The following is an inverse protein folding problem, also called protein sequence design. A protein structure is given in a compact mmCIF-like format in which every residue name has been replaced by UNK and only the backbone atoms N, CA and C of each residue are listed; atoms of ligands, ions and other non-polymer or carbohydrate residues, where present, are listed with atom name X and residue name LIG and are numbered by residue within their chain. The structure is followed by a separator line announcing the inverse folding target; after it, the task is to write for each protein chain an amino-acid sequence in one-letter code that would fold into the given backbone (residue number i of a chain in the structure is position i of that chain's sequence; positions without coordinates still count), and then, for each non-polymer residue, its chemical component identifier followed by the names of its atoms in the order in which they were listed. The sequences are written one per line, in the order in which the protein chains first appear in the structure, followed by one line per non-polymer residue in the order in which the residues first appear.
data_IF_680883961423
#
_entry.id   IF_680883961423
#
_cell.length_a   1.000
_cell.length_b   1.000
_cell.length_c   1.000
_cell.angle_alpha   90.00
_cell.angle_beta   90.00
_cell.angle_gamma   90.00
#
_symmetry.space_group_name_H-M   'P 1'
#
loop_
_entity.id
_entity.type
_entity.pdbx_description
1 polymer ?
#
# COMPACT_ATOMS: atom_id res chain seq x y z
N UNK A 1 6.49 -14.20 19.53
CA UNK A 1 6.67 -12.92 19.50
C UNK A 1 6.11 -12.66 18.19
N UNK A 2 4.66 -12.25 17.71
CA UNK A 2 5.10 -11.39 16.24
C UNK A 2 5.32 -10.67 15.53
N UNK A 3 6.55 -10.72 14.77
CA UNK A 3 7.16 -9.26 14.47
C UNK A 3 6.14 -8.80 13.65
N UNK A 4 5.42 -7.37 13.53
CA UNK A 4 5.08 -6.54 13.42
C UNK A 4 5.52 -6.20 11.92
N UNK A 5 6.09 -7.18 10.96
CA UNK A 5 6.48 -7.13 9.99
C UNK A 5 6.16 -8.20 8.97
N UNK A 6 5.48 -7.92 8.31
CA UNK A 6 4.81 -8.68 6.99
C UNK A 6 5.66 -8.88 5.88
N UNK A 7 6.22 -10.57 5.38
CA UNK A 7 7.01 -10.19 4.35
C UNK A 7 5.79 -11.02 3.31
N UNK A 8 5.53 -10.69 2.05
CA UNK A 8 4.23 -10.81 1.50
C UNK A 8 5.07 -11.44 0.06
N UNK A 9 5.74 -12.94 -0.32
CA UNK A 9 6.73 -12.56 -1.75
C UNK A 9 5.55 -13.03 -2.72
N UNK A 10 6.53 -12.75 -3.75
CA UNK A 10 5.92 -12.83 -5.33
C UNK A 10 4.49 -12.28 -5.75
N UNK A 11 4.28 -11.05 -4.27
CA UNK A 11 3.02 -10.37 -4.75
C UNK A 11 3.04 -9.88 -6.08
N UNK A 12 4.10 -9.14 -6.93
CA UNK A 12 4.34 -8.94 -8.94
C UNK A 12 4.66 -9.87 -9.41
N UNK A 13 3.86 -9.52 -10.34
CA UNK A 13 4.32 -10.62 -10.91
C UNK A 13 6.00 -10.29 -11.78
N UNK A 14 6.65 -11.41 -12.24
CA UNK A 14 8.31 -11.41 -12.81
C UNK A 14 7.49 -10.80 -13.98
N UNK A 15 6.96 -10.34 -14.85
CA UNK A 15 6.87 -10.11 -16.36
C UNK A 15 6.50 -8.35 -15.61
N UNK A 16 5.60 -7.81 -14.88
CA UNK A 16 5.00 -7.01 -14.56
C UNK A 16 6.42 -5.91 -14.33
N UNK A 17 7.42 -6.76 -13.43
CA UNK A 17 8.76 -6.19 -12.39
C UNK A 17 9.43 -5.59 -14.15
N UNK A 18 9.64 -7.05 -14.72
CA UNK A 18 10.52 -6.58 -15.96
C UNK A 18 9.94 -5.02 -16.87
N UNK A 19 8.83 -5.36 -17.02
CA UNK A 19 8.59 -4.26 -18.13
C UNK A 19 8.16 -2.69 -17.30
N UNK A 20 8.16 -2.65 -16.05
CA UNK A 20 8.27 -1.28 -15.17
C UNK A 20 9.65 -1.02 -15.12
N UNK A 21 10.58 -1.83 -14.67
CA UNK A 21 12.28 -1.27 -14.97
C UNK A 21 12.56 -0.71 -16.03
N UNK A 22 11.76 -2.02 -17.34
CA UNK A 22 12.30 -1.06 -18.69
C UNK A 22 11.73 0.43 -18.94
N UNK A 23 10.55 0.26 -18.37
CA UNK A 23 9.84 1.39 -18.45
C UNK A 23 10.63 2.67 -17.82
N UNK A 24 10.71 2.79 -17.01
CA UNK A 24 12.35 3.46 -15.78
C UNK A 24 13.86 3.85 -16.44
N UNK A 25 14.08 2.76 -17.22
CA UNK A 25 15.14 2.80 -18.18
C UNK A 25 14.93 3.92 -18.66
N UNK A 26 13.83 3.75 -20.04
CA UNK A 26 13.83 4.99 -20.89
C UNK A 26 12.75 5.76 -20.88
N UNK A 27 12.41 6.00 -19.43
CA UNK A 27 12.18 7.54 -19.19
C UNK A 27 12.88 8.23 -19.20
N UNK A 28 12.39 9.53 -19.74
CA UNK A 28 12.57 10.89 -19.67
C UNK A 28 12.98 12.05 -18.54
N UNK A 29 11.92 10.80 -17.96
CA UNK A 29 11.90 11.88 -16.45
C UNK A 29 12.62 11.69 -15.39
N UNK A 30 13.34 10.61 -15.20
CA UNK A 30 14.76 9.97 -14.69
C UNK A 30 15.35 11.62 -14.00
N UNK A 31 15.67 11.64 -12.78
CA UNK A 31 16.46 12.37 -12.27
C UNK A 31 17.21 11.75 -11.08
N UNK A 32 18.70 12.19 -10.82
CA UNK A 32 19.42 12.02 -9.71
C UNK A 32 18.79 11.80 -8.10
N UNK A 33 19.12 11.03 -7.43
CA UNK A 33 17.80 10.86 -6.19
C UNK A 33 18.59 12.13 -5.10
N UNK A 34 17.73 12.75 -4.78
CA UNK A 34 17.64 14.08 -3.63
C UNK A 34 17.35 13.63 -2.83
N UNK A 35 18.21 14.55 -1.23
CA UNK A 35 17.66 14.38 0.41
C UNK A 35 17.48 15.79 0.28
N UNK A 36 16.88 16.41 1.67
CA UNK A 36 16.38 17.53 1.87
C UNK A 36 17.40 18.36 1.72
N UNK A 37 18.42 18.15 1.42
CA UNK A 37 19.80 19.18 1.07
C UNK A 37 19.84 19.39 0.08
N UNK A 38 19.13 18.73 -1.56
CA UNK A 38 19.88 18.10 -2.81
C UNK A 38 20.36 17.24 -2.72
N UNK A 39 20.91 17.21 -3.94
CA UNK A 39 22.07 16.07 -4.62
C UNK A 39 23.16 15.50 -3.82
N UNK A 40 23.38 14.36 -2.63
CA UNK A 40 24.39 13.98 -1.95
C UNK A 40 24.98 12.72 -2.62
N UNK A 41 25.18 12.28 -3.11
CA UNK A 41 25.27 10.79 -3.66
C UNK A 41 26.50 9.38 -2.26
N UNK A 42 26.99 10.64 -1.28
CA UNK A 42 27.53 9.37 -0.64
C UNK A 42 26.37 9.29 0.42
N UNK A 43 25.10 10.17 0.27
CA UNK A 43 23.71 9.48 1.08
C UNK A 43 22.78 9.02 0.22
N UNK A 44 22.97 9.00 -1.12
CA UNK A 44 22.09 8.43 -1.68
C UNK A 44 22.00 8.70 -3.81
N UNK A 45 22.76 7.57 -3.68
CA UNK A 45 23.63 7.35 -4.97
C UNK A 45 21.91 6.54 -5.82
N UNK A 46 21.11 7.24 -6.23
CA UNK A 46 20.21 6.44 -6.80
C UNK A 46 20.23 7.30 -8.16
N UNK A 47 18.93 7.25 -9.14
CA UNK A 47 18.33 7.35 -10.23
C UNK A 47 17.06 7.77 -9.72
N UNK A 48 16.12 8.24 -9.57
CA UNK A 48 14.82 8.17 -9.42
C UNK A 48 13.84 8.92 -9.97
N UNK A 49 12.57 8.72 -10.13
CA UNK A 49 11.38 8.96 -11.22
C UNK A 49 10.29 9.37 -9.98
N UNK A 50 9.73 10.27 -9.78
CA UNK A 50 8.32 10.83 -8.59
C UNK A 50 7.22 10.14 -10.08
N UNK A 51 6.36 9.05 -9.78
CA UNK A 51 5.58 8.48 -10.16
C UNK A 51 4.25 9.15 -10.82
N UNK A 52 3.87 9.71 -9.49
CA UNK A 52 2.38 10.47 -9.73
C UNK A 52 2.40 12.28 -10.32
N UNK A 53 3.97 12.27 -10.75
CA UNK A 53 4.22 13.71 -11.16
C UNK A 53 3.76 13.26 -12.95
N UNK A 54 3.71 12.25 -13.57
CA UNK A 54 3.89 11.61 -14.23
C UNK A 54 2.16 10.72 -14.56
N UNK A 55 1.30 11.40 -14.53
CA UNK A 55 0.03 9.95 -14.65
C UNK A 55 -0.43 9.67 -15.93
N UNK A 56 0.05 10.44 -17.20
CA UNK A 56 -0.33 9.89 -18.46
C UNK A 56 0.38 8.88 -18.53
N UNK A 57 1.63 8.68 -18.49
CA UNK A 57 2.39 8.32 -18.43
C UNK A 57 2.51 6.87 -17.57
N UNK A 58 2.69 6.89 -16.18
CA UNK A 58 2.67 5.84 -15.58
C UNK A 58 1.55 5.44 -14.67
N UNK A 59 0.07 6.36 -15.03
CA UNK A 59 -1.08 5.97 -14.03
C UNK A 59 -1.07 4.06 -14.22
N UNK A 60 -1.31 3.45 -15.16
CA UNK A 60 -1.33 2.15 -14.69
C UNK A 60 -0.37 1.20 -13.89
N UNK A 61 0.85 1.22 -13.99
CA UNK A 61 1.94 1.05 -13.11
C UNK A 61 1.21 1.64 -11.73
N UNK A 62 1.01 3.00 -10.87
CA UNK A 62 0.32 2.98 -10.12
C UNK A 62 -0.58 2.65 -9.39
N UNK A 63 -1.73 2.40 -10.49
CA UNK A 63 -2.71 1.47 -9.89
C UNK A 63 -2.24 -0.06 -9.83
N UNK A 64 -1.52 -0.48 -10.26
CA UNK A 64 -1.42 -2.01 -10.27
C UNK A 64 -0.32 -2.18 -8.80
N UNK A 65 0.68 -1.39 -8.40
CA UNK A 65 1.30 -1.07 -7.21
C UNK A 65 0.44 -0.86 -6.06
N UNK A 66 -0.82 -0.12 -6.29
CA UNK A 66 -1.13 -0.24 -5.27
C UNK A 66 -2.35 -0.96 -4.94
N UNK A 67 -3.00 -1.22 -6.15
CA UNK A 67 -3.67 -2.95 -5.60
C UNK A 67 -2.64 -3.59 -5.03
N UNK A 68 -1.67 -3.96 -5.48
CA UNK A 68 -0.53 -5.12 -4.70
C UNK A 68 -0.48 -4.48 -3.32
N UNK A 69 -0.51 -3.53 -2.89
CA UNK A 69 -0.02 -2.94 -1.87
C UNK A 69 -1.39 -2.89 -0.61
N UNK A 70 -2.49 -2.48 -1.44
CA UNK A 70 -3.69 -3.05 -0.71
C UNK A 70 -3.89 -4.27 -0.02
N UNK A 71 -3.82 -5.27 -0.88
CA UNK A 71 -4.14 -7.02 -0.59
C UNK A 71 -3.03 -6.70 -0.11
N UNK A 72 -2.05 -6.56 0.23
CA UNK A 72 -0.71 -6.76 1.42
C UNK A 72 -1.29 -6.08 2.66
N UNK A 73 -2.06 -5.34 2.78
CA UNK A 73 -2.52 -4.25 4.06
C UNK A 73 -3.63 -5.89 4.60
N UNK A 74 -4.45 -5.77 3.42
CA UNK A 74 -5.79 -6.76 3.97
C UNK A 74 -4.91 -7.86 4.77
N UNK A 75 -4.37 -8.16 3.82
CA UNK A 75 -3.52 -9.55 4.98
C UNK A 75 -3.11 -9.41 6.19
N UNK A 76 -2.63 -8.15 6.58
CA UNK A 76 -1.97 -7.73 7.55
C UNK A 76 -2.75 -7.31 8.36
N UNK A 77 -3.48 -7.07 8.00
CA UNK A 77 -4.78 -6.16 8.98
C UNK A 77 -5.35 -7.79 9.42
N UNK A 78 -5.51 -8.71 8.82
CA UNK A 78 -6.13 -10.44 9.56
C UNK A 78 -5.12 -10.47 10.61
N UNK A 79 -3.90 -10.44 10.60
CA UNK A 79 -2.88 -10.70 11.44
C UNK A 79 -2.86 -10.00 12.32
N UNK A 80 -3.03 -8.25 12.36
CA UNK A 80 -2.70 -7.79 13.10
C UNK A 80 -3.94 -6.65 13.23
N UNK A 81 -5.04 -7.51 13.42
CA UNK A 81 -6.54 -6.64 13.52
C UNK A 81 -6.39 -5.13 13.92
N UNK A 82 -5.58 -4.55 15.40
CA UNK A 82 -5.34 -3.65 16.10
C UNK A 82 -5.08 -2.67 15.28
N UNK A 83 -4.30 -2.34 14.58
CA UNK A 83 -4.17 -1.65 12.91
C UNK A 83 -5.42 -0.65 12.93
N UNK A 84 -6.64 -1.91 12.84
CA UNK A 84 -7.84 -1.09 12.29
C UNK A 84 -8.86 -0.81 13.89
N UNK A 85 -8.91 -1.61 14.88
CA UNK A 85 -9.44 -1.62 15.78
C UNK A 85 -8.81 -0.85 16.95
N UNK A 86 -7.61 -0.06 16.76
CA UNK A 86 -7.14 0.32 18.37
C UNK A 86 -6.92 1.85 17.68
N UNK A 87 -6.92 2.32 16.11
CA UNK A 87 -6.46 3.63 15.66
C UNK A 87 -7.69 4.52 16.01
N UNK A 88 -8.43 3.68 15.70
CA UNK A 88 -9.78 4.76 15.59
C UNK A 88 -11.11 3.99 16.28
N UNK A 89 -11.77 4.38 17.18
CA UNK A 89 -13.59 3.94 17.59
C UNK A 89 -14.53 3.84 16.38
N UNK A 90 -14.03 3.14 15.17
CA UNK A 90 -14.76 3.13 13.79
C UNK A 90 -15.98 2.61 14.70
N UNK A 91 -17.31 2.46 14.12
CA UNK A 91 -18.27 2.25 13.61
C UNK A 91 -18.78 1.36 12.70
N UNK A 92 -18.91 -0.07 12.84
CA UNK A 92 -19.61 -0.71 11.53
C UNK A 92 -21.20 -0.63 11.58
N UNK A 93 -21.79 -0.34 10.38
CA UNK A 93 -22.86 -0.69 10.06
C UNK A 93 -23.44 -2.38 10.62
N UNK A 94 -23.94 -2.93 11.69
CA UNK A 94 -24.04 -4.32 11.65
C UNK A 94 -25.59 -4.70 10.52
N UNK A 95 -25.83 -6.24 10.63
CA UNK A 95 -27.09 -6.31 9.70
C UNK A 95 -28.38 -6.09 9.71
N UNK A 96 -28.80 -5.50 11.09
CA UNK A 96 -29.72 -5.10 11.44
C UNK A 96 -29.74 -3.48 11.85
N UNK A 97 -28.80 -2.73 10.44
CA UNK A 97 -28.83 -1.58 10.87
C UNK A 97 -28.19 -0.97 12.15
N UNK A 98 -27.99 -1.16 13.30
CA UNK A 98 -27.17 -0.63 14.34
C UNK A 98 -25.68 -0.13 14.17
N UNK A 99 -24.83 0.78 15.08
CA UNK A 99 -23.75 1.17 14.95
C UNK A 99 -23.41 -0.48 15.87
N UNK A 100 -22.05 -1.08 15.53
CA UNK A 100 -21.03 -1.68 16.03
C UNK A 100 -19.86 -1.47 16.24
N UNK A 101 -19.11 -1.02 17.56
CA UNK A 101 -17.77 -0.82 17.32
C UNK A 101 -16.65 -1.77 16.73
N UNK A 102 -15.66 -1.49 15.67
CA UNK A 102 -14.98 -2.38 15.12
C UNK A 102 -14.29 -3.16 16.33
N UNK A 103 -14.04 -4.37 16.32
CA UNK A 103 -13.15 -5.03 17.41
C UNK A 103 -12.36 -5.79 16.74
N UNK A 104 -11.47 -6.25 17.64
CA UNK A 104 -10.23 -6.91 17.53
C UNK A 104 -10.94 -8.23 16.44
N UNK A 105 -11.93 -9.10 16.94
CA UNK A 105 -12.48 -9.99 16.64
C UNK A 105 -13.37 -10.12 15.66
N UNK A 106 -14.31 -8.73 15.20
CA UNK A 106 -14.74 -8.41 14.16
C UNK A 106 -13.64 -8.41 12.67
N UNK A 107 -12.84 -7.75 13.10
CA UNK A 107 -11.88 -7.53 11.58
C UNK A 107 -11.54 -9.22 11.47
N UNK A 108 -11.15 -9.77 11.93
CA UNK A 108 -11.29 -11.00 11.49
C UNK A 108 -12.19 -12.15 10.31
N UNK A 109 -12.91 -11.15 10.74
CA UNK A 109 -14.16 -12.15 9.93
C UNK A 109 -14.97 -11.15 9.03
N UNK A 110 -14.34 -10.21 8.48
CA UNK A 110 -14.97 -9.49 7.30
C UNK A 110 -14.32 -10.02 6.26
N UNK A 111 -14.88 -9.52 5.20
CA UNK A 111 -14.24 -9.95 3.72
C UNK A 111 -13.35 -8.94 2.96
N UNK A 112 -12.78 -9.05 2.25
CA UNK A 112 -11.67 -8.35 1.49
C UNK A 112 -12.44 -6.93 0.95
N UNK A 113 -13.86 -7.11 0.53
CA UNK A 113 -14.40 -5.79 0.51
C UNK A 113 -14.45 -4.87 1.51
N UNK A 114 -15.20 -5.56 2.69
CA UNK A 114 -15.31 -4.14 3.68
C UNK A 114 -13.55 -4.07 4.54
N UNK A 115 -13.24 -4.59 4.47
CA UNK A 115 -11.78 -4.71 4.65
C UNK A 115 -10.77 -3.39 3.98
N UNK A 116 -11.30 -3.49 2.80
CA UNK A 116 -10.61 -2.31 1.72
C UNK A 116 -11.38 -1.29 1.98
N UNK A 117 -12.39 -1.52 2.44
CA UNK A 117 -13.95 0.46 2.43
C UNK A 117 -12.86 0.89 3.80
N UNK A 118 -12.77 -0.18 5.14
CA UNK A 118 -12.46 0.19 6.04
C UNK A 118 -10.84 0.95 6.28
N UNK A 119 -9.92 0.53 5.59
CA UNK A 119 -8.73 0.43 5.29
C UNK A 119 -9.06 2.04 5.01
N UNK A 120 -9.49 2.13 3.00
CA UNK A 120 -9.40 3.69 3.09
C UNK A 120 -10.08 4.53 3.71
N UNK A 121 -10.92 4.60 4.89
CA UNK A 121 -11.45 5.28 5.54
C UNK A 121 -10.74 5.86 6.90
N UNK A 122 -9.33 4.81 7.30
CA UNK A 122 -8.77 5.08 8.29
C UNK A 122 -7.53 5.69 7.83
N UNK A 123 -7.04 5.79 6.73
CA UNK A 123 -5.67 6.21 5.90
C UNK A 123 -5.77 6.55 4.51
#
# INVERSE_FOLDING_TARGET
MSQFIAVYENMLSADFCRASISKFEHSSHQFRGRTGQGVDPSKKNSSDITLNQHPDEWGETILALQKVVLNGLIRYVREHPFLLAGAISMQSRGADGRPREITHDVVSQRSDAELTQMIGAAY
#
